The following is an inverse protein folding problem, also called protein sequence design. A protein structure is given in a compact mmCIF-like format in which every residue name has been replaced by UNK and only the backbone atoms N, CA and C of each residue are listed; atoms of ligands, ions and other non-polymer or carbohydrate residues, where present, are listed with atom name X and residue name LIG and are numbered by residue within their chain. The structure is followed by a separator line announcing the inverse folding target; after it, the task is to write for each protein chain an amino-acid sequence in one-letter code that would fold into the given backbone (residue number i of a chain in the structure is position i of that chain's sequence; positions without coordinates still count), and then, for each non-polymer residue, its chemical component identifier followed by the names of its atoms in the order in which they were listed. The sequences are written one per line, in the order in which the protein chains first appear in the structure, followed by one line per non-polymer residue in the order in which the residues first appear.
data_IF_254928088596
#
_entry.id   IF_254928088596
#
_cell.length_a   1.000
_cell.length_b   1.000
_cell.length_c   1.000
_cell.angle_alpha   90.00
_cell.angle_beta   90.00
_cell.angle_gamma   90.00
#
_symmetry.space_group_name_H-M   'P 1'
#
loop_
_entity.id
_entity.type
_entity.pdbx_description
1 polymer ?
#
# COMPACT_ATOMS: atom_id res chain seq x y z
N UNK A 1 19.94 -46.58 -2.74
CA UNK A 1 19.39 -45.84 -3.91
C UNK A 1 17.79 -45.10 -3.44
N UNK A 2 17.70 -44.05 -2.42
CA UNK A 2 16.63 -43.22 -2.79
C UNK A 2 16.62 -42.28 -3.62
N UNK A 3 15.44 -42.38 -4.10
CA UNK A 3 15.26 -40.57 -5.35
C UNK A 3 15.41 -39.76 -4.47
N UNK A 4 16.47 -38.57 -5.10
CA UNK A 4 16.68 -37.47 -4.92
C UNK A 4 16.20 -35.90 -6.04
N UNK A 5 14.26 -36.57 -5.86
CA UNK A 5 13.45 -35.91 -6.74
C UNK A 5 12.30 -35.07 -5.87
N UNK A 6 12.51 -35.27 -5.08
CA UNK A 6 11.35 -34.39 -4.08
C UNK A 6 11.60 -33.26 -3.33
N UNK A 7 11.78 -32.82 -3.20
CA UNK A 7 12.68 -30.97 -2.68
C UNK A 7 12.03 -30.17 -4.13
N UNK A 8 11.52 -30.08 -4.94
CA UNK A 8 10.72 -29.18 -5.34
C UNK A 8 10.21 -28.50 -3.65
N UNK A 9 10.16 -26.85 -3.87
CA UNK A 9 10.22 -26.33 -2.80
C UNK A 9 8.39 -25.98 -3.26
N UNK A 10 7.59 -27.34 -2.64
CA UNK A 10 6.37 -27.48 -2.71
C UNK A 10 5.85 -25.63 -2.63
N UNK A 11 4.75 -25.05 -3.35
CA UNK A 11 4.05 -23.99 -3.31
C UNK A 11 3.19 -24.17 -1.83
N UNK A 12 3.87 -23.73 -0.88
CA UNK A 12 2.98 -24.24 0.73
C UNK A 12 1.94 -22.69 0.58
N UNK A 13 0.55 -22.47 -0.05
CA UNK A 13 -0.02 -21.80 -0.15
C UNK A 13 -0.91 -22.02 1.19
N UNK A 14 -0.71 -23.02 1.93
CA UNK A 14 -1.35 -23.02 3.29
C UNK A 14 -1.35 -22.45 4.42
N UNK A 15 0.18 -21.69 4.38
CA UNK A 15 1.06 -20.17 4.98
C UNK A 15 1.16 -19.17 4.26
N UNK A 16 0.70 -19.08 2.93
CA UNK A 16 0.24 -17.63 2.13
C UNK A 16 -0.58 -16.51 3.09
N UNK A 17 0.17 -15.63 3.55
CA UNK A 17 -1.04 -14.70 4.16
C UNK A 17 -1.87 -13.47 3.19
N UNK A 18 -1.77 -14.53 1.86
CA UNK A 18 -3.09 -13.95 1.24
C UNK A 18 -3.30 -15.28 0.38
N UNK A 19 -4.89 -15.32 -0.27
CA UNK A 19 -4.87 -16.46 -0.65
C UNK A 19 -4.88 -16.15 -2.23
N UNK A 20 -5.43 -15.01 -2.77
CA UNK A 20 -5.37 -14.61 -3.95
C UNK A 20 -4.69 -13.02 -4.69
N UNK A 21 -4.48 -13.19 -5.88
CA UNK A 21 -3.75 -11.85 -6.54
C UNK A 21 -4.60 -10.89 -5.90
N UNK A 22 -5.96 -10.72 -6.24
CA UNK A 22 -6.82 -9.62 -5.78
C UNK A 22 -6.72 -9.26 -4.71
N UNK A 23 -6.99 -10.05 -3.72
CA UNK A 23 -7.01 -9.89 -2.66
C UNK A 23 -5.78 -8.80 -1.76
N UNK A 24 -4.18 -9.59 -2.24
CA UNK A 24 -2.98 -8.97 -2.01
C UNK A 24 -2.87 -7.39 -3.13
N UNK A 25 -3.75 -7.10 -4.11
CA UNK A 25 -3.83 -5.84 -5.12
C UNK A 25 -4.97 -5.03 -3.38
N UNK A 26 -5.97 -5.40 -2.85
CA UNK A 26 -6.53 -5.26 -2.00
C UNK A 26 -5.94 -4.98 -0.60
N UNK A 27 -4.93 -5.40 -0.49
CA UNK A 27 -4.39 -5.38 1.13
C UNK A 27 -3.26 -4.60 0.73
N UNK A 28 -2.98 -4.26 -0.88
CA UNK A 28 -1.42 -3.19 -1.11
C UNK A 28 -2.25 -1.86 -0.85
N UNK A 29 -3.47 -1.47 -1.07
CA UNK A 29 -3.85 -0.37 -1.80
C UNK A 29 -4.44 -0.17 0.22
N UNK A 30 -4.73 -0.93 0.93
CA UNK A 30 -5.28 -1.02 2.49
C UNK A 30 -3.93 -0.51 3.17
N UNK A 31 -2.65 -0.94 2.98
CA UNK A 31 -1.42 -0.65 2.98
C UNK A 31 -1.23 0.96 3.14
N UNK A 32 -1.37 1.49 1.80
CA UNK A 32 -1.19 2.64 1.55
C UNK A 32 -2.11 3.74 2.14
N UNK A 33 -3.67 3.30 2.51
CA UNK A 33 -4.24 3.88 3.32
C UNK A 33 -3.57 4.15 4.63
N UNK A 34 -3.48 3.28 5.11
CA UNK A 34 -2.73 2.84 6.85
C UNK A 34 -1.88 3.95 6.58
N UNK A 35 -0.77 3.71 5.93
CA UNK A 35 0.33 4.73 6.18
C UNK A 35 -0.20 6.40 5.94
N UNK A 36 -0.97 6.50 5.03
CA UNK A 36 -1.37 8.22 4.56
C UNK A 36 -1.73 8.47 6.29
N UNK A 37 -2.84 7.57 6.66
CA UNK A 37 -3.26 7.74 7.92
C UNK A 37 -2.91 7.81 8.72
N UNK A 38 -1.70 7.55 9.09
CA UNK A 38 -0.41 8.13 10.16
C UNK A 38 -0.07 9.16 10.44
N UNK A 39 0.08 9.94 12.13
CA UNK A 39 0.62 10.96 12.04
C UNK A 39 2.09 11.60 11.14
N UNK A 40 2.37 11.93 10.95
CA UNK A 40 3.55 12.82 10.31
C UNK A 40 4.98 12.59 11.63
N UNK A 41 5.88 12.08 10.81
CA UNK A 41 6.82 11.27 11.92
C UNK A 41 7.45 12.77 12.04
N UNK A 42 7.49 13.97 12.13
CA UNK A 42 8.27 14.96 12.16
C UNK A 42 6.88 15.82 13.13
N UNK A 43 7.38 15.90 14.57
CA UNK A 43 6.73 16.87 15.22
C UNK A 43 6.97 17.70 14.75
N UNK A 44 5.32 18.80 15.39
CA UNK A 44 5.27 19.89 15.43
C UNK A 44 6.43 21.37 16.01
N UNK A 45 6.71 21.74 15.08
CA UNK A 45 7.73 22.79 15.14
C UNK A 45 7.38 23.46 16.84
N UNK A 46 8.08 24.57 17.43
CA UNK A 46 8.23 24.65 18.71
C UNK A 46 6.78 26.53 17.79
N UNK A 47 6.70 26.80 16.82
CA UNK A 47 5.95 27.63 16.47
C UNK A 47 4.24 27.28 15.67
N UNK A 48 4.41 25.96 16.03
CA UNK A 48 2.81 25.06 15.90
C UNK A 48 2.57 24.53 17.15
N UNK A 49 3.50 24.55 18.26
CA UNK A 49 2.59 23.98 19.22
C UNK A 49 1.52 25.37 20.13
N UNK A 50 1.67 26.14 19.77
CA UNK A 50 0.28 27.15 20.01
C UNK A 50 -1.00 26.50 19.15
N UNK A 51 -2.25 26.59 20.07
CA UNK A 51 -3.26 26.05 19.11
C UNK A 51 -3.66 27.47 17.64
N UNK A 52 -3.61 26.12 16.71
CA UNK A 52 -4.43 26.68 15.57
C UNK A 52 -5.35 28.29 16.31
N UNK A 53 -4.35 29.30 16.12
CA UNK A 53 -5.19 30.75 16.26
C UNK A 53 -6.47 30.58 15.03
N UNK A 54 -7.62 30.21 15.80
CA UNK A 54 -8.92 29.99 14.66
C UNK A 54 -8.58 31.47 13.63
N UNK A 55 -8.85 31.26 12.67
CA UNK A 55 -8.66 33.12 11.80
C UNK A 55 -9.91 34.08 11.50
N UNK A 56 -9.77 34.26 12.81
CA UNK A 56 -11.49 35.33 12.72
C UNK A 56 -12.52 35.12 13.37
N UNK A 57 -12.94 36.26 13.87
CA UNK A 57 -14.56 35.99 14.48
C UNK A 57 -15.60 35.49 13.26
N UNK A 58 -15.17 35.76 12.02
CA UNK A 58 -15.72 36.04 11.03
C UNK A 58 -15.78 34.04 9.97
N UNK A 59 -15.15 33.69 10.61
CA UNK A 59 -14.92 32.41 9.60
C UNK A 59 -15.75 31.57 9.67
N UNK A 60 -17.12 31.87 9.66
CA UNK A 60 -18.31 30.65 10.50
C UNK A 60 -19.12 29.90 8.72
N UNK A 61 -18.72 30.71 7.71
CA UNK A 61 -19.22 30.49 6.32
C UNK A 61 -18.12 29.94 5.05
N UNK A 62 -17.25 28.99 5.41
CA UNK A 62 -16.52 28.73 4.62
C UNK A 62 -15.48 27.63 5.12
N UNK A 63 -16.02 26.68 6.10
CA UNK A 63 -15.35 25.32 6.66
C UNK A 63 -16.02 24.46 6.01
N UNK A 64 -16.49 24.39 4.72
CA UNK A 64 -16.46 22.59 4.14
C UNK A 64 -15.36 22.26 4.78
N UNK A 65 -15.26 21.44 6.11
CA UNK A 65 -14.93 20.52 7.11
C UNK A 65 -14.58 19.53 6.55
N UNK A 66 -13.62 18.97 5.67
CA UNK A 66 -13.66 17.79 5.04
C UNK A 66 -12.76 16.73 6.63
N UNK A 67 -13.62 15.86 6.81
CA UNK A 67 -13.55 15.03 8.28
C UNK A 67 -12.00 14.57 7.42
N UNK A 68 -11.49 14.51 8.34
CA UNK A 68 -10.26 13.86 8.06
C UNK A 68 -10.36 12.60 8.73
N UNK A 69 -9.92 11.61 7.91
CA UNK A 69 -10.44 9.84 8.14
C UNK A 69 -9.48 10.24 9.93
N UNK A 70 -10.10 9.10 10.45
CA UNK A 70 -9.55 8.51 11.65
C UNK A 70 -8.08 7.70 11.83
N UNK A 71 -7.77 7.75 12.60
CA UNK A 71 -6.59 6.80 12.80
C UNK A 71 -6.53 5.17 12.86
N UNK A 72 -5.88 4.90 12.07
CA UNK A 72 -6.21 3.02 11.77
C UNK A 72 -6.40 2.29 12.67
N UNK A 73 -6.78 1.22 12.58
CA UNK A 73 -7.69 0.53 13.12
C UNK A 73 -6.29 -0.46 13.51
N UNK A 74 -6.11 -1.71 14.55
CA UNK A 74 -5.18 -2.39 15.01
C UNK A 74 -4.84 -3.37 13.63
N UNK A 75 -6.03 -4.28 13.12
CA UNK A 75 -6.22 -4.81 12.22
C UNK A 75 -5.43 -3.94 10.85
N UNK A 76 -5.78 -2.93 10.82
CA UNK A 76 -5.40 -2.05 9.58
C UNK A 76 -3.89 -2.35 9.77
N UNK A 77 -3.44 -1.98 10.82
CA UNK A 77 -1.82 -1.79 11.14
C UNK A 77 -1.52 -3.39 10.84
N UNK A 78 -1.96 -4.34 11.39
CA UNK A 78 -1.14 -5.88 11.12
C UNK A 78 -1.03 -6.40 9.87
N UNK A 79 -2.52 -5.77 8.52
CA UNK A 79 -2.37 -6.07 7.52
C UNK A 79 -0.96 -5.61 6.65
N UNK A 80 -0.91 -4.13 7.36
CA UNK A 80 0.22 -3.03 7.06
C UNK A 80 1.74 -4.08 6.82
N UNK A 81 1.79 -4.41 8.08
CA UNK A 81 3.24 -5.06 8.55
C UNK A 81 3.35 -6.04 7.29
N UNK A 82 1.98 -7.05 7.39
CA UNK A 82 2.61 -8.13 6.32
C UNK A 82 2.33 -7.86 4.95
N UNK A 83 2.28 -6.45 4.54
CA UNK A 83 2.16 -6.08 3.12
C UNK A 83 3.75 -5.62 3.06
N UNK A 84 4.26 -5.07 4.11
CA UNK A 84 5.46 -4.47 4.00
C UNK A 84 6.75 -5.69 4.27
N UNK A 85 6.29 -6.31 4.81
CA UNK A 85 7.37 -7.65 4.95
C UNK A 85 7.52 -8.17 3.40
N UNK A 86 6.25 -8.45 2.98
CA UNK A 86 6.31 -9.28 1.88
C UNK A 86 7.07 -8.20 0.59
N UNK A 87 6.61 -7.22 0.69
CA UNK A 87 7.08 -6.04 -0.17
C UNK A 87 8.88 -6.28 0.08
N UNK A 88 9.15 -6.56 1.62
CA UNK A 88 11.08 -6.70 1.76
C UNK A 88 11.88 -7.73 1.04
N UNK A 89 11.03 -8.64 0.50
CA UNK A 89 11.30 -9.67 0.02
C UNK A 89 11.30 -10.06 -1.39
N UNK A 90 10.96 -9.09 -2.11
CA UNK A 90 10.46 -8.55 -4.05
C UNK A 90 11.33 -7.91 -4.48
N UNK A 91 11.52 -7.77 -5.97
CA UNK A 91 12.43 -6.89 -6.29
C UNK A 91 11.97 -5.19 -5.89
N UNK A 92 13.32 -4.18 -6.11
CA UNK A 92 12.80 -3.23 -5.67
C UNK A 92 12.27 -2.24 -6.58
N UNK A 93 12.59 -2.59 -7.68
CA UNK A 93 11.80 -1.95 -8.82
C UNK A 93 10.24 -2.16 -8.84
N UNK A 94 9.62 -3.72 -9.07
CA UNK A 94 8.45 -3.41 -9.15
C UNK A 94 7.79 -3.31 -7.52
N UNK A 95 8.68 -3.42 -5.89
CA UNK A 95 7.92 -2.60 -5.18
C UNK A 95 7.97 -1.17 -5.41
N UNK A 96 8.95 -0.48 -5.78
CA UNK A 96 8.62 0.84 -6.65
C UNK A 96 7.15 1.17 -7.08
N UNK A 97 6.95 0.83 -8.29
CA UNK A 97 5.57 0.42 -9.35
C UNK A 97 4.74 0.78 -8.32
N UNK A 98 4.45 -1.18 -7.62
CA UNK A 98 3.10 -1.45 -6.89
C UNK A 98 3.38 -0.21 -5.89
N UNK A 99 3.95 0.42 -5.09
CA UNK A 99 3.76 1.13 -4.41
C UNK A 99 3.53 2.83 -4.90
N UNK A 100 3.80 3.44 -5.69
CA UNK A 100 3.53 4.37 -6.88
C UNK A 100 2.04 4.48 -7.12
N UNK A 101 1.09 3.30 -7.60
CA UNK A 101 0.38 3.21 -7.81
C UNK A 101 -0.61 2.94 -6.66
N UNK A 102 -0.24 2.29 -5.95
CA UNK A 102 -1.12 2.23 -5.12
C UNK A 102 -1.42 3.34 -3.56
N UNK A 103 -0.58 4.55 -3.58
CA UNK A 103 -0.10 5.46 -3.44
C UNK A 103 -1.20 6.42 -4.05
N UNK A 104 -1.16 6.67 -5.74
CA UNK A 104 -2.01 6.88 -6.46
C UNK A 104 -3.46 7.00 -6.37
N UNK A 105 -3.90 5.47 -5.99
CA UNK A 105 -5.27 5.36 -5.59
C UNK A 105 -5.48 6.17 -4.61
N UNK A 106 -4.78 6.22 -3.36
CA UNK A 106 -4.99 6.84 -1.95
C UNK A 106 -5.53 8.32 -2.86
N UNK A 107 -4.55 8.72 -3.64
CA UNK A 107 -4.72 10.52 -3.91
C UNK A 107 -6.02 10.55 -4.34
N UNK A 108 -6.50 9.67 -5.23
CA UNK A 108 -7.84 9.44 -6.30
C UNK A 108 -9.06 8.76 -5.77
N UNK A 109 -8.99 8.78 -4.15
CA UNK A 109 -10.34 8.38 -3.27
C UNK A 109 -10.43 7.26 -3.19
N UNK A 110 -9.80 6.05 -3.47
CA UNK A 110 -9.94 4.62 -2.81
C UNK A 110 -10.47 4.40 -1.53
N UNK A 111 -11.63 3.90 -1.33
CA UNK A 111 -12.26 2.60 -1.50
C UNK A 111 -13.40 3.28 -2.73
N UNK A 112 -13.24 5.13 -2.21
CA UNK A 112 -14.93 5.41 -3.08
C UNK A 112 -14.43 5.73 -4.56
N UNK A 113 -13.59 5.83 -4.71
CA UNK A 113 -12.99 5.90 -6.34
C UNK A 113 -13.25 4.75 -7.16
N UNK A 114 -12.95 5.27 -8.44
CA UNK A 114 -12.19 4.07 -9.73
C UNK A 114 -10.43 3.65 -9.53
N UNK A 115 -10.01 3.81 -8.69
CA UNK A 115 -8.32 3.15 -8.12
C UNK A 115 -7.68 4.21 -8.91
N UNK A 116 -6.43 4.07 -9.08
CA UNK A 116 -5.03 4.52 -9.62
C UNK A 116 -5.43 5.43 -10.79
N UNK A 117 -4.55 6.47 -10.17
CA UNK A 117 -4.44 7.91 -11.87
C UNK A 117 -3.75 7.45 -13.16
N UNK A 118 -4.28 6.47 -13.43
CA UNK A 118 -3.20 5.74 -14.56
C UNK A 118 -2.50 6.80 -15.62
N UNK A 119 -3.15 7.39 -15.93
CA UNK A 119 -3.18 8.48 -17.17
C UNK A 119 -1.76 9.47 -16.41
N UNK A 120 -1.92 10.33 -15.50
CA UNK A 120 -0.84 11.26 -14.51
C UNK A 120 0.24 10.10 -14.16
N UNK A 121 -0.17 9.11 -13.44
CA UNK A 121 1.24 8.19 -13.37
C UNK A 121 1.94 7.91 -14.21
N UNK A 122 1.28 7.47 -15.45
CA UNK A 122 2.12 7.14 -16.80
C UNK A 122 2.58 8.12 -17.35
N UNK A 123 2.21 9.39 -17.24
CA UNK A 123 2.58 10.70 -17.70
C UNK A 123 4.07 11.13 -16.96
N UNK A 124 3.97 10.90 -15.43
CA UNK A 124 4.82 11.10 -14.31
C UNK A 124 6.15 9.94 -14.31
N UNK A 125 5.88 9.15 -14.84
CA UNK A 125 7.18 7.76 -15.09
C UNK A 125 7.31 7.71 -16.02
N UNK A 126 7.09 8.82 -17.56
CA UNK A 126 7.57 8.19 -18.70
C UNK A 126 6.71 7.06 -19.96
N UNK A 127 5.44 6.29 -19.00
CA UNK A 127 5.41 5.77 -19.65
C UNK A 127 3.85 5.64 -19.97
N UNK A 128 3.51 4.63 -21.31
CA UNK A 128 2.10 4.76 -21.71
C UNK A 128 1.47 4.28 -20.71
N UNK A 129 -0.37 4.76 -20.44
CA UNK A 129 -1.10 3.97 -18.83
C UNK A 129 -1.31 2.28 -19.28
N UNK A 130 -1.62 1.99 -20.71
CA UNK A 130 -1.63 0.76 -20.78
C UNK A 130 -0.72 -0.22 -20.58
N UNK A 131 0.34 0.19 -20.94
CA UNK A 131 1.76 -0.69 -20.87
C UNK A 131 2.35 -0.48 -19.52
N UNK A 132 1.31 0.52 -18.68
CA UNK A 132 2.02 0.93 -17.18
C UNK A 132 1.05 -0.25 -16.34
N UNK A 133 -0.39 -0.34 -17.07
CA UNK A 133 -1.36 -1.39 -16.23
C UNK A 133 -0.78 -2.58 -16.32
N UNK A 134 -0.24 -2.95 -17.15
CA UNK A 134 0.55 -4.05 -18.03
C UNK A 134 1.00 -4.95 -16.88
N UNK A 135 2.89 -3.40 -16.87
CA UNK A 135 3.77 -3.50 -15.81
C UNK A 135 3.50 -4.13 -14.28
N UNK A 136 2.43 -3.21 -13.93
CA UNK A 136 1.74 -3.21 -12.62
C UNK A 136 1.17 -4.92 -12.27
N UNK A 137 0.25 -5.41 -12.99
CA UNK A 137 -0.04 -6.68 -13.00
C UNK A 137 1.13 -7.98 -12.89
N UNK A 138 2.08 -7.48 -13.77
CA UNK A 138 2.73 -8.55 -13.83
C UNK A 138 4.02 -8.54 -12.53
N UNK A 139 4.51 -7.08 -12.16
CA UNK A 139 5.04 -6.71 -10.79
C UNK A 139 4.33 -7.14 -9.50
N UNK A 140 3.02 -7.24 -9.03
CA UNK A 140 1.90 -7.74 -8.12
C UNK A 140 2.31 -9.09 -8.32
N UNK A 141 2.34 -9.52 -9.47
CA UNK A 141 2.24 -11.38 -9.70
C UNK A 141 3.70 -11.57 -9.09
N UNK A 142 4.61 -11.11 -9.21
CA UNK A 142 6.24 -11.37 -8.92
C UNK A 142 6.35 -10.97 -7.38
N UNK A 143 5.72 -10.11 -6.90
CA UNK A 143 5.70 -9.59 -5.84
C UNK A 143 5.12 -10.81 -4.75
N UNK A 144 3.82 -10.77 -5.24
CA UNK A 144 3.40 -11.98 -4.57
C UNK A 144 3.82 -13.50 -4.47
N UNK A 145 4.44 -13.68 -5.85
CA UNK A 145 5.02 -15.34 -5.74
C UNK A 145 6.33 -15.02 -4.76
N UNK A 146 6.68 -14.20 -4.51
CA UNK A 146 8.21 -13.64 -3.96
C UNK A 146 8.14 -14.11 -2.11
N UNK A 147 6.44 -13.56 -1.57
CA UNK A 147 6.14 -13.37 -0.62
C UNK A 147 5.77 -15.36 -0.58
N UNK A 148 4.46 -15.97 -1.41
CA UNK A 148 4.23 -17.07 -0.77
C UNK A 148 5.27 -17.93 -1.15
N UNK A 149 7.15 -17.64 -1.68
CA UNK A 149 7.79 -18.36 -1.52
C UNK A 149 8.84 -18.60 -0.47
N UNK A 150 8.37 -17.27 0.58
CA UNK A 150 9.65 -17.05 1.49
C UNK A 150 8.31 -17.41 3.12
N UNK A 151 7.31 -17.60 2.84
CA UNK A 151 6.19 -17.33 4.14
C UNK A 151 6.31 -16.47 4.60
N UNK A 152 5.39 -15.95 5.67
CA UNK A 152 5.31 -15.24 6.53
C UNK A 152 6.48 -15.57 7.61
N UNK A 153 7.40 -14.68 8.07
CA UNK A 153 8.69 -14.52 9.43
C UNK A 153 7.70 -14.64 10.43
N UNK A 154 6.24 -13.98 10.72
CA UNK A 154 5.39 -13.95 11.89
C UNK A 154 5.24 -14.93 12.27
N UNK A 155 6.17 -16.01 12.83
CA UNK A 155 6.17 -17.26 13.62
C UNK A 155 6.16 -16.82 15.07
N UNK A 156 4.52 -16.17 15.60
CA UNK A 156 4.47 -16.15 17.09
C UNK A 156 5.06 -17.35 17.83
#
# INVERSE_FOLDING_TARGET
MKSLSENAPFFNMENAPFFDMDEFEEMLLEAARTITRQPPVKPAGYGSAWPDTLPNKFAYDRFGERPRLGPPTSREVTRLDIVLETLWHADPEDVRLAWHVAFSAQRAGWPRSRGPAWSKLGHKLGIHPQTLRRRFSASLERIWRSGVSKGPLIKT
#
